data_IF_741109489928
#
_entry.id   IF_741109489928
#
_cell.length_a   1.000
_cell.length_b   1.000
_cell.length_c   1.000
_cell.angle_alpha   90.00
_cell.angle_beta   90.00
_cell.angle_gamma   90.00
#
_symmetry.space_group_name_H-M   'P 1'
#
loop_
_entity.id
_entity.type
_entity.pdbx_description
1 polymer ?
#
# COMPACT_ATOMS: atom_id res chain seq x y z
N UNK A 1 0.37 32.89 2.04
CA UNK A 1 1.35 31.39 1.52
C UNK A 1 0.01 30.56 1.07
N UNK A 2 0.05 30.11 0.47
CA UNK A 2 -1.12 28.83 0.05
C UNK A 2 -0.44 27.66 0.74
N UNK A 3 -0.83 26.79 2.16
CA UNK A 3 -0.71 25.73 2.06
C UNK A 3 -1.30 24.72 0.88
N UNK A 4 -0.42 23.72 0.54
CA UNK A 4 -1.41 22.58 -0.20
C UNK A 4 -1.80 22.02 0.49
N UNK A 5 -3.11 21.61 1.25
CA UNK A 5 -3.73 20.89 1.66
C UNK A 5 -3.72 19.23 0.55
N UNK A 6 -2.93 18.86 1.01
CA UNK A 6 -3.14 17.16 0.26
C UNK A 6 -3.91 16.53 0.38
N UNK A 7 -5.45 16.09 0.46
CA UNK A 7 -5.95 16.14 0.78
C UNK A 7 -6.22 14.08 -0.25
N UNK A 8 -5.75 13.59 1.22
CA UNK A 8 -5.70 12.39 0.84
C UNK A 8 -7.01 11.88 0.11
N UNK A 9 -7.38 11.16 -0.64
CA UNK A 9 -8.07 10.65 -1.20
C UNK A 9 -8.82 9.79 -0.78
N UNK A 10 -9.96 9.56 0.11
CA UNK A 10 -10.45 8.42 0.69
C UNK A 10 -10.85 7.46 -0.71
N UNK A 11 -10.02 6.43 -1.09
CA UNK A 11 -10.62 5.92 -2.05
C UNK A 11 -11.78 4.91 -1.83
N UNK A 12 -12.93 4.87 -2.37
CA UNK A 12 -13.76 3.98 -1.82
C UNK A 12 -13.26 2.69 -2.21
N UNK A 13 -13.64 1.73 -0.61
CA UNK A 13 -13.42 0.43 -0.65
C UNK A 13 -15.14 -0.02 -1.30
N UNK A 14 -15.14 -0.74 -2.77
CA UNK A 14 -15.85 -1.29 -3.36
C UNK A 14 -15.97 -2.45 -3.54
N UNK A 15 -16.35 -3.11 -2.33
CA UNK A 15 -16.22 -4.45 -2.33
C UNK A 15 -17.58 -5.13 -3.42
N UNK A 16 -17.14 -5.38 -4.62
CA UNK A 16 -17.75 -6.71 -5.46
C UNK A 16 -17.40 -8.10 -4.93
N UNK A 17 -18.02 -8.35 -3.92
CA UNK A 17 -18.42 -10.11 -3.69
C UNK A 17 -19.92 -10.15 -4.56
N UNK A 18 -19.49 -10.68 -5.54
CA UNK A 18 -20.83 -11.57 -6.52
C UNK A 18 -20.36 -13.27 -5.75
N UNK A 19 -21.59 -12.86 -5.72
CA UNK A 19 -22.15 -14.23 -4.16
C UNK A 19 -22.10 -15.31 -5.69
N UNK A 20 -21.91 -16.29 -5.52
CA UNK A 20 -22.11 -17.10 -7.09
C UNK A 20 -21.35 -18.73 -6.23
N UNK A 21 -21.99 -19.57 -5.63
CA UNK A 21 -21.96 -21.03 -5.48
C UNK A 21 -21.14 -21.28 -5.82
N UNK A 22 -19.96 -22.15 -5.10
CA UNK A 22 -19.71 -23.58 -5.22
C UNK A 22 -17.87 -23.95 -4.27
N UNK A 23 -18.18 -24.74 -2.90
CA UNK A 23 -17.54 -24.84 -1.92
C UNK A 23 -16.83 -26.02 -2.58
N UNK A 24 -15.24 -25.44 -3.35
CA UNK A 24 -14.21 -26.43 -3.33
C UNK A 24 -13.16 -25.74 -3.04
N UNK A 25 -12.18 -25.57 -2.09
CA UNK A 25 -10.66 -25.06 -2.68
C UNK A 25 -10.31 -23.86 -2.35
N UNK A 26 -11.08 -22.64 -1.37
CA UNK A 26 -10.89 -21.49 -1.50
C UNK A 26 -10.02 -20.82 -0.31
N UNK A 27 -9.40 -21.91 0.42
CA UNK A 27 -8.02 -20.82 1.29
C UNK A 27 -7.28 -20.48 0.86
N UNK A 28 -6.65 -21.10 -0.60
CA UNK A 28 -4.97 -20.17 -0.89
C UNK A 28 -5.35 -18.96 -1.32
N UNK A 29 -6.67 -18.71 -1.85
CA UNK A 29 -6.99 -17.20 -2.76
C UNK A 29 -7.14 -16.47 -1.42
N UNK A 30 -8.05 -17.19 -0.55
CA UNK A 30 -7.97 -16.19 0.95
C UNK A 30 -6.67 -15.48 1.63
N UNK A 31 -5.88 -16.58 1.99
CA UNK A 31 -4.71 -16.11 2.45
C UNK A 31 -3.56 -15.55 1.05
N UNK A 32 -4.17 -15.27 0.03
CA UNK A 32 -3.12 -14.52 -0.67
C UNK A 32 -3.73 -12.98 -0.89
N UNK A 33 -5.26 -13.33 -0.31
CA UNK A 33 -5.96 -11.76 -0.86
C UNK A 33 -5.62 -10.69 0.89
N UNK A 34 -5.25 -11.98 1.48
CA UNK A 34 -5.11 -10.92 3.20
C UNK A 34 -3.53 -10.58 3.07
N UNK A 35 -3.06 -11.43 1.96
CA UNK A 35 -2.05 -10.88 1.88
C UNK A 35 -1.07 -9.49 1.52
N UNK A 36 -1.60 -9.62 0.07
CA UNK A 36 -2.20 -8.56 -0.63
C UNK A 36 -2.79 -7.24 0.47
N UNK A 37 -3.89 -7.57 1.22
CA UNK A 37 -4.42 -6.45 2.13
C UNK A 37 -3.37 -5.92 3.10
N UNK A 38 -2.40 -6.88 3.58
CA UNK A 38 -1.40 -6.18 4.57
C UNK A 38 -0.67 -5.45 4.05
N UNK A 39 -0.06 -5.92 2.71
CA UNK A 39 1.05 -5.52 2.12
C UNK A 39 0.65 -4.03 1.09
N UNK A 40 -0.84 -3.75 1.37
CA UNK A 40 -1.30 -2.71 0.76
C UNK A 40 -1.54 -1.29 2.38
N UNK A 41 -1.65 -2.09 3.05
CA UNK A 41 -1.87 -1.28 4.06
C UNK A 41 -0.41 -0.52 4.67
N UNK A 42 0.67 -1.32 4.59
CA UNK A 42 1.84 -1.43 4.98
C UNK A 42 2.59 -0.22 4.18
N UNK A 43 2.29 -0.01 2.52
CA UNK A 43 2.67 0.80 1.37
C UNK A 43 1.77 1.89 1.99
N UNK A 44 0.79 1.91 2.59
CA UNK A 44 0.16 3.16 3.08
C UNK A 44 0.66 4.30 4.08
N UNK A 45 1.07 2.84 5.09
CA UNK A 45 1.71 3.66 6.46
C UNK A 45 3.22 3.78 6.13
N UNK A 46 3.69 3.69 4.76
CA UNK A 46 5.21 4.17 4.58
C UNK A 46 4.94 5.19 3.78
N UNK A 47 3.94 5.19 3.08
CA UNK A 47 3.82 6.59 2.59
C UNK A 47 3.47 7.98 3.73
N UNK A 48 2.86 7.95 4.47
CA UNK A 48 2.25 8.48 5.18
C UNK A 48 3.65 8.94 5.99
N UNK A 49 4.09 8.31 6.68
CA UNK A 49 5.48 8.32 7.18
C UNK A 49 6.32 8.86 6.66
N UNK A 50 6.58 8.81 5.34
CA UNK A 50 8.19 9.18 4.18
C UNK A 50 7.29 10.83 3.74
N UNK A 51 6.09 11.12 3.42
CA UNK A 51 5.62 12.58 3.65
C UNK A 51 5.52 13.39 4.99
N UNK A 52 5.26 12.64 5.99
CA UNK A 52 5.42 13.51 7.31
C UNK A 52 7.20 13.41 7.67
N UNK A 53 8.12 12.63 7.50
CA UNK A 53 9.06 13.72 7.20
C UNK A 53 10.09 14.37 6.53
N UNK A 54 9.47 14.45 5.28
CA UNK A 54 9.41 15.45 4.42
C UNK A 54 8.56 16.87 4.80
N UNK A 55 7.70 17.00 5.39
CA UNK A 55 7.17 18.06 6.20
C UNK A 55 7.21 18.43 7.75
N UNK A 56 7.99 17.68 8.09
CA UNK A 56 9.00 18.07 9.58
C UNK A 56 10.15 18.84 8.51
N UNK A 57 10.48 19.04 7.34
CA UNK A 57 11.60 19.58 6.77
C UNK A 57 12.69 18.84 6.94
N UNK A 58 12.96 17.27 7.25
CA UNK A 58 14.15 16.13 6.72
C UNK A 58 14.45 16.63 5.00
N UNK A 59 16.07 16.54 5.35
CA UNK A 59 16.49 16.48 3.65
C UNK A 59 16.24 15.11 3.67
N UNK A 60 15.63 15.40 2.19
CA UNK A 60 15.45 14.12 1.05
C UNK A 60 16.66 13.22 1.18
N UNK A 61 17.97 13.57 1.29
CA UNK A 61 19.13 12.94 1.24
C UNK A 61 19.62 12.35 2.66
N UNK A 62 18.64 12.64 3.84
CA UNK A 62 18.76 11.98 4.92
C UNK A 62 18.71 10.90 4.93
N UNK A 63 19.62 9.74 5.77
CA UNK A 63 19.25 8.10 5.50
C UNK A 63 17.92 8.38 5.72
N UNK A 64 17.67 8.40 7.24
CA UNK A 64 16.23 8.14 7.75
C UNK A 64 15.29 8.38 6.21
N UNK A 65 15.59 9.14 5.76
CA UNK A 65 13.99 9.91 4.10
C UNK A 65 14.38 8.49 2.86
N UNK A 66 15.71 8.42 2.77
CA UNK A 66 16.32 7.17 1.89
C UNK A 66 16.05 5.84 2.47
N UNK A 67 15.93 5.74 3.30
CA UNK A 67 16.11 4.16 4.00
C UNK A 67 14.24 3.88 3.65
N UNK A 68 13.44 5.11 4.19
CA UNK A 68 12.01 4.57 4.03
C UNK A 68 11.44 4.56 2.58
N UNK A 69 11.94 5.49 1.80
CA UNK A 69 11.96 5.32 0.23
C UNK A 69 12.37 4.25 0.02
N UNK A 70 13.55 3.72 -0.19
CA UNK A 70 13.86 2.71 -0.32
C UNK A 70 13.12 1.47 -0.15
N UNK A 71 12.56 1.24 1.18
CA UNK A 71 11.85 0.27 1.79
C UNK A 71 10.12 0.58 1.11
N UNK A 72 9.84 1.53 1.10
CA UNK A 72 8.39 1.67 0.06
C UNK A 72 8.51 1.48 -0.87
N UNK A 73 9.43 1.37 -1.74
CA UNK A 73 9.84 0.70 -3.41
C UNK A 73 9.64 -0.31 -3.41
N UNK A 74 10.47 -1.31 -2.41
CA UNK A 74 10.33 -2.43 -2.02
C UNK A 74 9.28 -3.30 -2.11
N UNK A 75 8.59 -2.95 -1.31
CA UNK A 75 7.06 -3.19 -0.49
C UNK A 75 6.23 -2.82 -1.83
N UNK A 76 6.11 -1.62 -2.74
CA UNK A 76 5.70 -1.83 -3.62
C UNK A 76 6.10 -2.73 -5.13
N UNK A 77 7.36 -3.00 -5.14
CA UNK A 77 7.92 -4.29 -5.96
C UNK A 77 7.07 -5.32 -5.73
N UNK A 78 6.70 -5.76 -4.54
CA UNK A 78 6.54 -6.89 -3.77
C UNK A 78 4.89 -6.82 -4.57
N UNK A 79 4.51 -5.67 -3.83
CA UNK A 79 3.11 -5.77 -4.33
C UNK A 79 2.54 -5.90 -6.04
N UNK A 80 3.21 -5.25 -6.52
CA UNK A 80 2.88 -5.36 -8.24
C UNK A 80 3.49 -6.53 -8.89
N UNK A 81 4.08 -7.17 -8.12
CA UNK A 81 4.83 -8.86 -8.57
C UNK A 81 3.39 -9.81 -7.88
N UNK A 82 2.80 -9.69 -6.66
CA UNK A 82 1.65 -10.07 -6.33
C UNK A 82 0.67 -10.08 -7.13
N UNK A 83 0.18 -8.67 -7.08
CA UNK A 83 -0.99 -8.57 -8.24
C UNK A 83 -0.68 -9.29 -9.40
N UNK A 84 0.15 -9.22 -10.18
CA UNK A 84 0.73 -9.99 -11.58
C UNK A 84 0.50 -11.27 -11.85
N UNK A 85 0.82 -11.67 -10.31
CA UNK A 85 0.57 -13.67 -10.06
C UNK A 85 -0.97 -13.89 -9.99
N UNK A 86 -1.90 -12.88 -9.70
CA UNK A 86 -2.89 -13.08 -9.27
C UNK A 86 -4.00 -12.69 -10.57
N UNK A 87 -3.14 -12.09 -11.51
CA UNK A 87 -4.29 -12.21 -13.12
C UNK A 87 -4.10 -13.25 -13.96
#
# INVERSE_FOLDING_TARGET
>A
MAFLEYQLSEYPKKWHVSESSEPRMSSKNSYKASSLHALEEEIHFLRRKLEQLVLEGREMTSESVVQMSTLLDFKINKYMQLVKEND
#
